data_IF_280261617167
#
_entry.id   IF_280261617167
#
_cell.length_a   1.000
_cell.length_b   1.000
_cell.length_c   1.000
_cell.angle_alpha   90.00
_cell.angle_beta   90.00
_cell.angle_gamma   90.00
#
_symmetry.space_group_name_H-M   'P 1'
#
loop_
_entity.id
_entity.type
_entity.pdbx_description
1 polymer ?
#
# COMPACT_ATOMS: atom_id res chain seq x y z
N UNK A 1 -20.34 6.51 9.54
CA UNK A 1 -19.22 6.76 10.59
C UNK A 1 -18.11 6.68 8.98
N UNK A 2 -18.01 6.19 8.49
CA UNK A 2 -16.78 6.20 6.68
C UNK A 2 -16.88 7.77 6.89
N UNK A 3 -17.88 8.10 6.39
CA UNK A 3 -17.57 9.68 5.90
C UNK A 3 -16.71 10.54 6.51
N UNK A 4 -17.17 10.08 8.36
CA UNK A 4 -16.18 11.13 8.90
C UNK A 4 -15.24 11.39 9.18
N UNK A 5 -14.72 9.61 8.86
CA UNK A 5 -13.35 9.92 8.90
C UNK A 5 -12.65 9.72 7.71
N UNK A 6 -12.98 9.25 6.27
CA UNK A 6 -12.53 10.20 5.04
C UNK A 6 -12.33 11.13 4.79
N UNK A 7 -13.42 12.26 4.74
CA UNK A 7 -13.82 13.41 4.56
C UNK A 7 -12.97 14.66 5.40
N UNK A 8 -13.36 13.83 6.50
CA UNK A 8 -13.46 15.12 7.98
C UNK A 8 -12.30 14.51 9.02
N UNK A 9 -11.70 13.38 8.69
CA UNK A 9 -10.49 13.43 9.20
C UNK A 9 -11.21 13.10 10.76
N UNK A 10 -12.35 12.40 11.55
CA UNK A 10 -12.78 12.45 12.50
C UNK A 10 -12.69 11.30 13.54
N UNK A 11 -11.74 11.16 14.04
CA UNK A 11 -11.08 9.95 14.84
C UNK A 11 -12.00 9.64 16.17
N UNK A 12 -12.79 10.55 16.04
CA UNK A 12 -14.08 10.02 17.47
C UNK A 12 -15.25 9.43 17.07
N UNK A 13 -15.87 9.85 15.90
CA UNK A 13 -17.10 9.70 15.22
C UNK A 13 -16.75 8.41 13.83
N UNK A 14 -15.81 9.01 13.26
CA UNK A 14 -15.24 7.85 12.10
C UNK A 14 -14.82 6.22 12.41
N UNK A 15 -15.01 5.67 11.19
CA UNK A 15 -14.73 4.56 11.26
C UNK A 15 -13.38 4.69 10.52
N UNK A 16 -11.98 4.01 10.29
CA UNK A 16 -11.03 4.43 9.58
C UNK A 16 -10.55 2.70 8.68
N UNK A 17 -11.17 2.35 7.93
CA UNK A 17 -11.25 1.40 7.09
C UNK A 17 -9.70 1.00 6.72
N UNK A 18 -8.49 0.15 7.26
CA UNK A 18 -8.08 -0.18 6.85
C UNK A 18 -7.54 -1.73 7.06
N UNK A 19 -6.94 -2.07 5.72
CA UNK A 19 -6.19 -3.38 5.57
C UNK A 19 -5.44 -3.41 6.43
N UNK A 20 -5.11 -4.84 7.25
CA UNK A 20 -3.31 -5.84 8.06
C UNK A 20 -2.25 -4.90 6.92
N UNK A 21 -2.11 -4.36 5.80
CA UNK A 21 -1.20 -4.09 4.88
C UNK A 21 -1.21 -2.91 5.33
N UNK A 22 -1.70 -2.45 5.79
CA UNK A 22 -1.17 -0.36 6.15
C UNK A 22 -0.42 -0.21 7.26
N UNK A 23 0.37 -1.52 7.99
CA UNK A 23 1.22 -1.74 8.66
C UNK A 23 2.39 -1.37 7.63
N UNK A 24 2.95 -1.85 6.44
CA UNK A 24 4.04 -2.01 5.80
C UNK A 24 4.04 -0.43 4.81
N UNK A 25 2.46 0.22 5.01
CA UNK A 25 2.79 1.51 4.01
C UNK A 25 3.61 2.82 5.22
N UNK A 26 4.39 3.09 4.68
CA UNK A 26 5.73 3.77 5.47
C UNK A 26 6.13 5.60 5.15
N UNK A 27 5.22 5.57 3.85
CA UNK A 27 5.56 7.15 3.04
C UNK A 27 4.27 7.37 2.45
N UNK A 28 3.86 8.58 2.36
CA UNK A 28 3.14 9.30 0.79
C UNK A 28 3.44 9.58 0.14
N UNK A 29 2.62 9.01 -0.97
CA UNK A 29 3.90 9.00 -2.45
C UNK A 29 2.24 8.98 -3.59
N UNK A 30 2.63 9.97 -4.61
CA UNK A 30 2.01 9.76 -5.89
C UNK A 30 1.47 8.77 -6.54
N UNK A 31 0.47 8.13 -7.27
CA UNK A 31 -0.37 7.23 -7.51
C UNK A 31 1.08 6.74 -8.47
N UNK A 32 1.45 7.51 -9.60
CA UNK A 32 2.75 7.61 -10.11
C UNK A 32 3.97 6.48 -9.94
N UNK A 33 4.38 7.21 -8.54
CA UNK A 33 5.57 6.42 -7.72
C UNK A 33 5.26 5.14 -7.27
N UNK A 34 4.11 5.25 -6.66
CA UNK A 34 3.44 3.81 -5.57
C UNK A 34 3.22 3.15 -7.20
N UNK A 35 2.96 2.99 -8.29
CA UNK A 35 2.96 1.93 -9.80
C UNK A 35 4.10 1.86 -10.01
N UNK A 36 5.12 2.96 -9.92
CA UNK A 36 6.62 2.59 -10.77
C UNK A 36 7.33 1.69 -9.56
N UNK A 37 7.68 1.75 -8.35
CA UNK A 37 7.89 1.22 -7.43
C UNK A 37 7.04 -0.19 -7.15
N UNK A 38 6.20 -0.70 -7.43
CA UNK A 38 5.51 -1.71 -7.12
C UNK A 38 5.75 -2.81 -8.10
N UNK A 39 6.06 -2.29 -9.46
CA UNK A 39 6.25 -2.76 -10.61
C UNK A 39 7.64 -2.83 -10.60
N UNK A 40 8.42 -2.14 -10.29
CA UNK A 40 9.93 -2.64 -10.32
C UNK A 40 10.42 -3.17 -9.42
N UNK A 41 9.93 -3.58 -7.63
CA UNK A 41 10.22 -4.27 -7.08
C UNK A 41 10.06 -5.43 -7.21
N UNK A 42 8.23 -5.96 -8.24
CA UNK A 42 7.71 -7.03 -8.48
C UNK A 42 8.83 -7.92 -9.77
N UNK A 43 9.07 -6.90 -10.26
CA UNK A 43 10.16 -7.20 -11.26
C UNK A 43 11.66 -7.96 -11.20
N UNK A 44 12.58 -7.18 -10.02
CA UNK A 44 13.48 -7.33 -9.71
C UNK A 44 13.26 -9.12 -8.71
N UNK A 45 12.23 -9.22 -7.66
CA UNK A 45 11.99 -10.69 -7.65
C UNK A 45 11.49 -11.47 -8.37
N UNK A 46 10.76 -11.59 -9.10
CA UNK A 46 10.80 -12.35 -10.22
C UNK A 46 11.63 -12.83 -11.05
N UNK A 47 12.45 -11.98 -11.54
CA UNK A 47 13.71 -12.41 -12.09
C UNK A 47 14.87 -13.20 -11.37
N UNK A 48 14.93 -13.05 -9.96
CA UNK A 48 15.61 -13.92 -9.47
C UNK A 48 14.45 -15.39 -8.75
N UNK A 49 13.29 -15.23 -9.67
CA UNK A 49 13.05 -16.69 -9.11
C UNK A 49 13.03 -17.90 -9.44
N UNK A 50 13.73 -18.02 -11.18
CA UNK A 50 14.58 -18.68 -11.36
C UNK A 50 15.97 -19.51 -11.07
N UNK A 51 16.46 -18.69 -9.94
CA UNK A 51 17.76 -19.24 -9.13
C UNK A 51 17.01 -20.66 -7.79
N UNK A 52 15.69 -20.54 -8.00
CA UNK A 52 14.82 -21.24 -7.13
C UNK A 52 13.96 -22.73 -7.64
N UNK A 53 13.85 -22.23 -8.84
CA UNK A 53 13.31 -24.00 -9.84
C UNK A 53 14.91 -24.18 -10.01
N UNK A 54 14.52 -25.86 -9.65
CA UNK A 54 15.26 -27.16 -9.36
C UNK A 54 14.87 -27.64 -11.12
#
# INVERSE_FOLDING_TARGET
ALRWAAVNGDEKKGCFMAGQIAGLVKKEQTVHEIIQEIFSQAEEILKGAGKWVK
#
